data_IF_447609086777
#
_entry.id   IF_447609086777
#
_cell.length_a   1.000
_cell.length_b   1.000
_cell.length_c   1.000
_cell.angle_alpha   90.00
_cell.angle_beta   90.00
_cell.angle_gamma   90.00
#
_symmetry.space_group_name_H-M   'P 1'
#
loop_
_entity.id
_entity.type
_entity.pdbx_description
1 polymer ?
#
# COMPACT_ATOMS: atom_id res chain seq x y z
N UNK A 1 -21.33 8.63 -10.93
CA UNK A 1 -20.58 7.73 -10.08
C UNK A 1 -20.69 8.06 -8.78
N UNK A 2 -20.77 7.50 -7.58
CA UNK A 2 -20.73 7.93 -6.49
C UNK A 2 -19.11 7.41 -5.26
N UNK A 3 -18.93 8.27 -4.68
CA UNK A 3 -17.74 8.51 -4.03
C UNK A 3 -17.84 8.25 -2.52
N UNK A 4 -17.19 7.53 -1.71
CA UNK A 4 -17.07 7.66 -0.01
C UNK A 4 -15.52 8.51 0.17
N UNK A 5 -15.44 9.50 0.69
CA UNK A 5 -14.49 10.30 1.19
C UNK A 5 -15.01 10.27 2.81
N UNK A 6 -12.91 9.42 3.12
CA UNK A 6 -13.16 8.43 4.23
C UNK A 6 -11.72 9.89 4.71
N UNK A 7 -11.97 10.42 5.90
CA UNK A 7 -10.73 11.74 6.76
C UNK A 7 -11.21 10.62 8.06
N UNK A 8 -9.74 10.83 8.32
CA UNK A 8 -9.58 10.49 10.04
C UNK A 8 -8.28 11.89 10.56
N UNK A 9 -9.15 12.51 11.92
CA UNK A 9 -7.83 12.83 12.28
C UNK A 9 -7.87 12.96 13.83
N UNK A 10 -6.31 13.09 14.46
CA UNK A 10 -6.28 12.57 15.82
C UNK A 10 -6.53 14.08 16.67
N UNK A 11 -6.97 15.17 15.99
CA UNK A 11 -6.89 16.15 17.11
C UNK A 11 -8.11 17.10 16.41
N UNK A 12 -8.92 17.59 17.69
CA UNK A 12 -10.12 18.13 17.67
C UNK A 12 -9.93 19.76 17.52
N UNK A 13 -8.92 19.81 17.82
CA UNK A 13 -8.13 21.44 17.94
C UNK A 13 -8.00 22.23 16.80
N UNK A 14 -8.49 21.61 15.87
CA UNK A 14 -7.93 21.94 14.71
C UNK A 14 -8.95 22.00 13.05
N UNK A 15 -10.52 22.46 14.07
CA UNK A 15 -11.68 22.77 13.10
C UNK A 15 -11.28 23.12 11.53
N UNK A 16 -10.53 24.46 11.50
CA UNK A 16 -10.11 24.58 10.08
C UNK A 16 -9.69 23.91 9.00
N UNK A 17 -8.74 23.23 9.94
CA UNK A 17 -7.56 22.52 9.24
C UNK A 17 -8.52 21.25 8.49
N UNK A 18 -9.11 20.78 9.45
CA UNK A 18 -10.00 19.42 9.01
C UNK A 18 -11.06 19.77 7.89
N UNK A 19 -12.04 21.08 8.23
CA UNK A 19 -12.08 21.75 6.57
C UNK A 19 -11.31 21.58 5.68
N UNK A 20 -10.00 22.19 5.44
CA UNK A 20 -9.51 22.44 4.70
C UNK A 20 -9.22 21.34 3.92
N UNK A 21 -9.33 20.08 4.85
CA UNK A 21 -8.49 19.05 4.50
C UNK A 21 -9.74 18.23 3.84
N UNK A 22 -11.34 17.95 4.07
CA UNK A 22 -12.28 17.85 3.41
C UNK A 22 -12.25 18.46 2.00
N UNK A 23 -12.42 19.78 1.71
CA UNK A 23 -12.43 20.51 0.77
C UNK A 23 -11.45 20.06 -0.29
N UNK A 24 -10.40 19.64 0.23
CA UNK A 24 -9.34 19.00 -0.33
C UNK A 24 -9.50 17.51 -1.51
N UNK A 25 -10.01 16.72 -0.64
CA UNK A 25 -10.40 15.45 -0.48
C UNK A 25 -12.16 15.86 -1.80
N UNK A 26 -12.44 16.66 -1.39
CA UNK A 26 -14.15 16.58 -1.95
C UNK A 26 -13.64 17.34 -3.79
N UNK A 27 -12.46 17.93 -3.49
CA UNK A 27 -12.23 18.77 -4.72
C UNK A 27 -11.38 17.20 -5.86
N UNK A 28 -10.61 16.77 -4.72
CA UNK A 28 -9.81 15.62 -6.04
C UNK A 28 -11.09 14.80 -6.43
N UNK A 29 -12.03 14.04 -5.09
CA UNK A 29 -12.92 13.33 -5.90
C UNK A 29 -13.63 14.08 -7.23
N UNK A 30 -14.23 15.45 -7.13
CA UNK A 30 -14.68 16.01 -8.03
C UNK A 30 -13.61 15.91 -9.58
N UNK A 31 -12.31 16.03 -9.76
CA UNK A 31 -11.66 16.16 -10.69
C UNK A 31 -10.97 15.00 -10.98
N UNK A 32 -11.95 13.35 -10.42
CA UNK A 32 -11.69 12.16 -10.95
C UNK A 32 -13.42 12.07 -11.25
N UNK A 33 -13.80 12.55 -10.98
CA UNK A 33 -15.60 12.45 -12.12
C UNK A 33 -16.68 12.30 -11.26
N UNK A 34 -16.28 11.87 -9.75
CA UNK A 34 -17.15 11.47 -9.09
C UNK A 34 -18.05 12.72 -8.62
N UNK A 35 -19.67 12.78 -8.76
CA UNK A 35 -20.60 13.87 -8.87
C UNK A 35 -21.15 13.34 -7.07
N UNK A 36 -21.24 12.22 -6.94
CA UNK A 36 -21.79 12.16 -5.92
C UNK A 36 -21.24 12.05 -4.07
N UNK A 37 -20.96 12.45 -3.37
CA UNK A 37 -19.91 12.11 -2.60
C UNK A 37 -20.66 12.10 -0.91
N UNK A 38 -20.45 10.99 -0.29
CA UNK A 38 -20.57 10.97 0.85
C UNK A 38 -19.41 11.12 2.03
N UNK A 39 -19.16 11.57 2.98
CA UNK A 39 -18.01 11.81 4.25
C UNK A 39 -18.45 10.74 5.22
N UNK A 40 -17.38 9.93 5.95
CA UNK A 40 -17.02 9.41 6.57
C UNK A 40 -15.81 9.73 7.55
N UNK A 41 -16.32 10.42 8.43
CA UNK A 41 -15.34 11.15 9.47
C UNK A 41 -14.92 10.39 10.79
N UNK A 42 -13.67 10.17 11.23
CA UNK A 42 -13.42 9.61 12.39
C UNK A 42 -12.11 10.86 13.34
N UNK A 43 -13.26 11.45 14.34
CA UNK A 43 -12.62 12.14 14.95
C UNK A 43 -11.97 11.14 16.68
N UNK A 44 -10.86 11.03 16.74
CA UNK A 44 -10.81 9.63 17.78
C UNK A 44 -9.41 10.48 18.69
N UNK A 45 -9.69 11.07 20.01
CA UNK A 45 -8.47 11.13 20.66
C UNK A 45 -8.02 10.09 20.95
N UNK A 46 -8.73 9.17 21.00
CA UNK A 46 -8.25 7.61 21.68
C UNK A 46 -8.01 6.59 20.59
N UNK A 47 -7.98 6.91 19.41
CA UNK A 47 -7.20 5.61 18.15
C UNK A 47 -7.79 4.31 18.57
N UNK A 48 -9.03 4.16 18.92
CA UNK A 48 -9.40 2.96 18.89
C UNK A 48 -11.15 2.66 18.26
N UNK A 49 -11.66 4.24 17.90
CA UNK A 49 -12.91 3.68 17.46
C UNK A 49 -13.09 4.66 16.26
N UNK A 50 -13.40 3.39 15.02
CA UNK A 50 -13.36 3.97 13.83
C UNK A 50 -15.36 3.46 13.52
N UNK A 51 -15.65 4.22 14.24
CA UNK A 51 -17.23 3.95 13.89
C UNK A 51 -17.55 4.38 12.39
N UNK A 52 -17.25 5.23 11.83
CA UNK A 52 -17.63 5.66 10.37
C UNK A 52 -16.67 5.39 9.40
N UNK A 53 -15.19 4.55 9.61
CA UNK A 53 -14.81 3.88 8.75
C UNK A 53 -15.92 2.49 8.99
N UNK A 54 -16.01 1.81 10.04
CA UNK A 54 -16.96 0.69 10.33
C UNK A 54 -18.32 0.87 9.35
N UNK A 55 -18.61 2.12 9.45
CA UNK A 55 -20.63 2.21 9.45
C UNK A 55 -20.00 2.60 7.58
N UNK A 56 -18.67 3.09 6.83
CA UNK A 56 -18.57 2.78 5.75
C UNK A 56 -18.42 1.56 4.83
N UNK A 57 -17.93 0.54 5.78
CA UNK A 57 -17.47 -0.91 5.33
C UNK A 57 -19.03 -1.46 5.46
N UNK A 58 -19.56 -1.21 6.10
CA UNK A 58 -20.81 -2.07 5.93
C UNK A 58 -22.07 -2.07 5.21
N UNK A 59 -21.90 -0.37 4.59
CA UNK A 59 -22.75 -0.18 3.00
C UNK A 59 -21.97 0.48 2.18
N UNK A 60 -20.29 -0.06 1.87
CA UNK A 60 -19.52 -0.06 0.65
C UNK A 60 -20.47 -0.39 -0.20
N UNK A 61 -21.18 -1.41 -0.33
CA UNK A 61 -21.46 -1.42 -2.06
C UNK A 61 -22.21 -0.59 -2.68
N UNK A 62 -22.62 0.80 -1.86
CA UNK A 62 -23.14 1.75 -2.36
C UNK A 62 -22.38 3.01 -3.12
N UNK A 63 -21.06 2.61 -3.02
CA UNK A 63 -20.08 3.35 -3.51
C UNK A 63 -19.38 2.68 -4.79
N UNK A 64 -18.71 3.41 -5.89
CA UNK A 64 -17.98 2.99 -6.47
C UNK A 64 -16.48 3.38 -6.12
N UNK A 65 -16.35 4.39 -5.08
CA UNK A 65 -15.03 4.26 -4.68
C UNK A 65 -14.70 5.11 -3.53
N UNK A 66 -13.70 4.39 -2.90
CA UNK A 66 -13.05 4.89 -1.78
C UNK A 66 -11.94 6.38 -2.02
N UNK A 67 -12.29 7.48 -1.26
CA UNK A 67 -11.23 8.53 -1.43
C UNK A 67 -10.70 8.80 -0.37
N UNK A 68 -9.12 8.51 -0.10
CA UNK A 68 -8.64 9.21 1.17
C UNK A 68 -7.45 10.03 1.21
N UNK A 69 -7.17 10.79 2.40
CA UNK A 69 -5.84 11.04 1.66
C UNK A 69 -4.61 10.38 1.32
N UNK A 70 -4.04 8.89 2.16
CA UNK A 70 -3.52 8.16 2.02
C UNK A 70 -3.72 7.12 2.37
N UNK A 71 -2.64 5.83 2.27
CA UNK A 71 -3.39 4.45 3.26
C UNK A 71 -3.32 4.54 4.51
N UNK A 72 -2.47 5.28 5.12
CA UNK A 72 -2.50 5.64 6.59
C UNK A 72 -3.67 6.20 7.52
N UNK A 73 -3.80 6.52 6.17
CA UNK A 73 -5.92 6.70 6.69
C UNK A 73 -6.80 5.24 6.71
N UNK A 74 -6.10 4.60 6.21
CA UNK A 74 -7.16 3.87 6.25
C UNK A 74 -6.74 2.42 7.02
N UNK A 75 -5.37 2.41 7.21
CA UNK A 75 -4.37 1.51 8.20
C UNK A 75 -3.44 1.89 8.94
N UNK A 76 -3.20 1.95 9.54
CA UNK A 76 -1.63 2.13 10.40
C UNK A 76 -0.81 1.23 10.01
N UNK A 77 -1.46 -0.29 10.40
CA UNK A 77 -0.69 -1.67 10.11
C UNK A 77 -0.76 -1.72 8.70
N UNK A 78 0.15 -2.32 7.78
CA UNK A 78 -0.02 -2.40 6.25
C UNK A 78 -0.12 -4.26 6.09
N UNK A 79 -0.57 -4.76 6.76
CA UNK A 79 -1.07 -6.03 6.37
C UNK A 79 -2.98 -5.75 6.70
N UNK A 80 -2.85 -5.47 7.57
CA UNK A 80 -4.37 -4.76 8.00
C UNK A 80 -5.00 -4.01 6.58
N UNK A 81 -4.21 -2.97 6.38
CA UNK A 81 -4.38 -2.09 5.21
C UNK A 81 -4.63 -2.73 4.17
N UNK A 82 -3.93 -3.94 3.27
CA UNK A 82 -4.08 -4.47 2.59
C UNK A 82 -5.39 -5.50 2.60
N UNK A 83 -5.69 -5.80 3.65
CA UNK A 83 -6.86 -7.02 3.77
C UNK A 83 -7.58 -6.01 3.44
N UNK A 84 -8.40 -4.96 3.65
CA UNK A 84 -9.34 -4.06 3.77
C UNK A 84 -9.38 -3.06 1.87
N UNK A 85 -8.26 -3.11 1.65
CA UNK A 85 -7.91 -2.66 0.05
C UNK A 85 -8.68 -3.99 -0.84
N UNK A 86 -8.21 -4.92 -0.87
CA UNK A 86 -8.27 -6.07 -1.08
C UNK A 86 -9.97 -6.19 -1.31
N UNK A 87 -10.44 -6.59 -0.07
CA UNK A 87 -11.64 -6.56 0.38
C UNK A 87 -13.28 -5.60 -0.53
N UNK A 88 -12.60 -4.27 -0.58
CA UNK A 88 -13.06 -3.29 -1.13
C UNK A 88 -13.21 -3.48 -2.75
N UNK A 89 -11.70 -3.58 -3.32
CA UNK A 89 -11.35 -4.24 -4.75
C UNK A 89 -12.51 -5.68 -5.09
N UNK A 90 -12.31 -6.67 -4.15
CA UNK A 90 -13.04 -7.52 -4.39
C UNK A 90 -14.75 -7.03 -4.50
N UNK A 91 -14.99 -6.15 -3.73
CA UNK A 91 -16.57 -5.50 -4.15
C UNK A 91 -16.53 -4.56 -5.74
N UNK A 92 -15.57 -4.38 -6.12
CA UNK A 92 -15.64 -3.70 -7.55
C UNK A 92 -15.62 -2.32 -6.99
N UNK A 93 -14.80 -1.87 -6.14
CA UNK A 93 -15.02 -0.71 -5.41
C UNK A 93 -13.52 0.13 -5.63
N UNK A 94 -13.20 1.46 -6.30
CA UNK A 94 -11.97 1.81 -6.62
C UNK A 94 -11.33 2.19 -5.57
N UNK A 95 -10.43 2.35 -5.47
CA UNK A 95 -9.52 3.36 -4.24
C UNK A 95 -8.71 4.25 -4.23
N UNK A 96 -8.80 5.67 -4.41
CA UNK A 96 -8.17 6.82 -4.83
C UNK A 96 -7.31 6.65 -3.40
N UNK A 97 -6.16 7.97 -3.68
CA UNK A 97 -5.39 8.49 -2.24
C UNK A 97 -4.92 9.77 -2.88
N UNK A 98 -4.82 11.18 -2.50
CA UNK A 98 -4.47 12.18 -2.80
C UNK A 98 -2.17 12.27 -2.77
N UNK A 99 -2.45 11.23 -1.70
CA UNK A 99 -0.66 11.54 -1.78
C UNK A 99 -0.17 10.28 -1.98
N UNK A 100 -0.89 9.07 -2.32
CA UNK A 100 -0.33 7.80 -3.04
C UNK A 100 -0.73 7.39 -4.35
N UNK A 101 -1.52 7.92 -5.25
CA UNK A 101 -2.61 7.66 -6.27
C UNK A 101 -3.72 6.76 -6.08
N UNK A 102 -3.75 6.31 -7.24
CA UNK A 102 -4.94 5.23 -7.15
C UNK A 102 -4.35 3.91 -7.27
N UNK A 103 -4.95 3.04 -6.60
CA UNK A 103 -4.68 1.81 -6.48
C UNK A 103 -5.01 0.49 -7.37
N UNK A 104 -4.71 0.27 -8.58
CA UNK A 104 -5.67 -0.81 -9.38
C UNK A 104 -4.77 -2.05 -9.07
N UNK A 105 -5.66 -2.83 -8.65
CA UNK A 105 -5.15 -4.18 -8.25
C UNK A 105 -5.66 -4.99 -10.02
N UNK A 106 -4.76 -5.03 -10.38
CA UNK A 106 -4.94 -5.80 -12.32
C UNK A 106 -4.58 -7.12 -11.67
N UNK A 107 -4.51 -7.86 -12.84
CA UNK A 107 -4.55 -9.06 -12.89
C UNK A 107 -3.43 -9.03 -13.46
N UNK A 108 -2.30 -10.13 -12.62
CA UNK A 108 -1.03 -10.64 -13.27
C UNK A 108 -0.68 -10.22 -14.53
N UNK A 109 0.41 -9.71 -14.80
CA UNK A 109 0.72 -9.31 -16.17
C UNK A 109 1.81 -10.59 -16.48
N UNK A 110 0.69 -11.63 -17.19
CA UNK A 110 0.85 -13.05 -17.89
C UNK A 110 2.04 -13.00 -19.05
N UNK A 111 1.87 -11.91 -20.00
CA UNK A 111 2.56 -12.07 -21.04
C UNK A 111 3.61 -11.21 -21.58
N UNK A 112 4.25 -10.61 -20.29
CA UNK A 112 5.44 -9.57 -20.56
C UNK A 112 6.58 -10.24 -19.94
N UNK A 113 7.91 -9.90 -20.87
CA UNK A 113 9.25 -10.37 -19.94
C UNK A 113 9.50 -9.18 -18.63
N UNK A 114 9.54 -9.78 -17.66
CA UNK A 114 9.46 -8.76 -16.38
C UNK A 114 11.03 -9.15 -15.78
N UNK A 115 11.75 -7.79 -15.87
CA UNK A 115 13.06 -8.02 -14.70
C UNK A 115 13.16 -7.57 -13.24
N UNK A 116 12.63 -8.59 -12.28
CA UNK A 116 12.62 -8.72 -11.12
C UNK A 116 13.55 -8.59 -10.09
N UNK A 117 13.11 -7.88 -9.25
CA UNK A 117 13.85 -7.79 -7.87
C UNK A 117 13.20 -8.34 -6.63
N UNK A 118 13.65 -9.28 -5.71
CA UNK A 118 13.04 -9.62 -4.80
C UNK A 118 13.62 -8.83 -3.32
N UNK A 119 12.82 -8.47 -2.60
CA UNK A 119 12.85 -8.44 -1.03
C UNK A 119 12.25 -9.07 0.19
N UNK A 120 13.13 -9.23 0.66
CA UNK A 120 12.62 -10.15 1.84
C UNK A 120 13.21 -9.26 3.12
N UNK A 121 12.23 -9.18 4.17
CA UNK A 121 12.90 -8.43 5.46
C UNK A 121 12.45 -8.95 6.75
N UNK A 122 12.96 -9.15 7.68
CA UNK A 122 12.74 -10.15 9.24
C UNK A 122 13.03 -8.92 10.24
N UNK A 123 12.22 -8.74 10.86
CA UNK A 123 12.10 -8.23 12.17
C UNK A 123 12.32 -8.73 13.59
N UNK A 124 13.69 -8.97 13.97
CA UNK A 124 14.02 -9.98 15.46
C UNK A 124 15.51 -10.23 15.06
N UNK A 125 15.81 -11.07 16.46
CA UNK A 125 17.31 -11.34 16.60
C UNK A 125 17.46 -12.65 16.87
N UNK A 126 16.61 -14.30 16.52
CA UNK A 126 17.03 -15.23 16.83
C UNK A 126 17.45 -15.72 15.34
N UNK A 127 17.55 -16.54 15.70
CA UNK A 127 18.43 -17.85 14.43
C UNK A 127 17.58 -18.31 13.75
N UNK A 128 16.26 -19.08 14.19
CA UNK A 128 15.02 -19.09 13.31
C UNK A 128 14.56 -17.93 12.50
N UNK A 129 15.17 -16.90 12.02
CA UNK A 129 14.82 -15.83 11.41
C UNK A 129 15.48 -15.99 10.30
N UNK A 130 16.79 -16.25 10.24
CA UNK A 130 17.86 -16.37 8.80
C UNK A 130 16.76 -17.26 7.97
N UNK A 131 16.54 -18.77 8.94
CA UNK A 131 15.90 -19.61 8.20
C UNK A 131 14.53 -19.40 7.32
N UNK A 132 13.72 -18.29 8.08
CA UNK A 132 12.88 -18.13 7.52
C UNK A 132 12.73 -17.43 6.21
N UNK A 133 13.84 -16.43 6.38
CA UNK A 133 14.48 -15.75 5.06
C UNK A 133 14.64 -16.26 4.43
N UNK A 134 15.94 -17.61 4.33
CA UNK A 134 15.72 -18.46 3.00
C UNK A 134 14.63 -18.85 2.74
N UNK A 135 13.73 -19.31 3.37
CA UNK A 135 12.88 -20.18 3.13
C UNK A 135 11.69 -19.09 1.99
N UNK A 136 11.76 -18.10 2.87
CA UNK A 136 10.93 -17.37 1.98
C UNK A 136 11.50 -16.53 0.72
N UNK A 137 12.53 -16.63 0.67
CA UNK A 137 13.66 -16.53 -0.95
C UNK A 137 13.31 -17.71 -1.56
N UNK A 138 13.45 -18.81 -1.33
CA UNK A 138 13.10 -20.22 -1.86
C UNK A 138 11.51 -20.23 -2.48
N UNK A 139 10.54 -20.01 -1.72
CA UNK A 139 9.90 -19.21 -2.14
C UNK A 139 9.46 -18.47 -3.42
N UNK A 140 9.47 -17.65 -3.28
CA UNK A 140 9.85 -16.76 -3.98
C UNK A 140 10.54 -17.21 -5.59
N UNK A 141 11.17 -17.54 -6.04
CA UNK A 141 12.18 -18.51 -6.75
C UNK A 141 11.09 -19.04 -6.86
N UNK A 142 10.87 -20.21 -6.73
CA UNK A 142 9.78 -21.38 -7.14
C UNK A 142 8.77 -20.64 -7.40
N UNK A 143 8.21 -19.68 -6.98
CA UNK A 143 7.03 -18.72 -7.73
C UNK A 143 7.55 -18.43 -8.78
N UNK A 144 8.73 -17.67 -8.95
CA UNK A 144 9.07 -17.05 -10.56
C UNK A 144 9.59 -17.86 -11.24
N UNK A 145 9.96 -19.59 -10.84
CA UNK A 145 10.36 -19.99 -12.19
C UNK A 145 9.30 -21.58 -12.56
N UNK A 146 7.90 -20.92 -12.11
CA UNK A 146 6.59 -20.83 -12.38
C UNK A 146 6.27 -20.11 -14.11
N UNK A 147 7.05 -19.19 -13.86
CA UNK A 147 7.06 -17.54 -14.59
C UNK A 147 7.78 -17.61 -15.80
N UNK A 148 7.71 -18.19 -17.12
CA UNK A 148 8.32 -18.17 -18.17
C UNK A 148 9.56 -17.03 -18.97
N UNK A 149 8.36 -16.09 -18.40
CA UNK A 149 8.97 -14.79 -19.09
C UNK A 149 8.72 -13.62 -17.68
N UNK A 150 9.45 -14.40 -16.43
CA UNK A 150 9.85 -13.81 -15.27
C UNK A 150 11.36 -13.94 -15.06
N UNK A 151 12.11 -12.81 -14.77
CA UNK A 151 13.56 -12.95 -14.55
C UNK A 151 13.88 -12.38 -12.90
N UNK A 152 14.61 -13.24 -12.05
CA UNK A 152 15.33 -12.41 -11.14
C UNK A 152 16.65 -11.77 -11.42
N UNK A 153 16.97 -10.55 -11.78
CA UNK A 153 18.20 -10.44 -11.46
C UNK A 153 18.69 -9.69 -9.96
N UNK A 154 18.06 -8.99 -8.98
CA UNK A 154 18.65 -9.06 -8.00
C UNK A 154 17.99 -10.00 -6.53
N UNK A 155 18.37 -9.90 -5.93
CA UNK A 155 17.74 -10.22 -4.33
C UNK A 155 18.25 -9.62 -3.18
N UNK A 156 17.51 -8.84 -2.16
CA UNK A 156 17.57 -8.01 -1.27
C UNK A 156 17.07 -8.66 -0.31
N UNK A 157 17.72 -8.39 1.04
CA UNK A 157 17.76 -8.80 2.29
C UNK A 157 18.52 -8.01 3.88
N UNK A 158 16.90 -7.58 4.17
CA UNK A 158 17.28 -6.36 5.42
C UNK A 158 16.93 -7.32 6.90
N UNK A 159 18.20 -8.21 7.68
CA UNK A 159 18.03 -8.59 8.77
C UNK A 159 18.16 -7.41 9.52
N UNK A 160 17.01 -7.00 10.07
CA UNK A 160 17.18 -5.88 11.26
C UNK A 160 17.17 -6.44 12.38
N UNK A 161 18.15 -6.43 12.93
CA UNK A 161 18.30 -6.65 14.17
C UNK A 161 18.19 -5.30 15.13
N UNK A 162 16.92 -5.33 16.03
CA UNK A 162 16.62 -4.16 16.58
C UNK A 162 17.49 -2.73 16.92
N UNK A 163 17.93 -2.50 16.06
CA UNK A 163 18.71 -1.30 16.10
C UNK A 163 18.21 0.12 16.16
N UNK A 164 18.16 0.52 16.98
CA UNK A 164 17.85 1.86 16.96
C UNK A 164 17.56 2.66 16.71
N UNK A 165 17.95 2.80 15.00
CA UNK A 165 17.74 3.24 13.91
C UNK A 165 17.22 2.52 12.88
N UNK A 166 16.89 1.39 12.86
CA UNK A 166 16.05 0.30 11.67
C UNK A 166 16.67 0.67 10.18
N UNK A 167 17.69 0.85 10.26
CA UNK A 167 18.12 1.10 8.53
C UNK A 167 17.85 -0.34 8.09
N UNK A 168 17.07 0.12 6.82
CA UNK A 168 17.07 -1.20 5.52
C UNK A 168 18.29 -1.24 4.44
N UNK A 169 19.52 -1.27 4.70
CA UNK A 169 20.79 -0.27 3.64
C UNK A 169 19.96 -1.53 2.11
N UNK A 170 19.55 -2.90 2.37
CA UNK A 170 19.21 -3.36 1.04
C UNK A 170 17.89 -3.08 0.24
N UNK A 171 17.17 -2.52 1.21
CA UNK A 171 15.95 -1.53 0.74
C UNK A 171 16.40 0.01 0.21
N UNK A 172 17.17 0.44 0.58
CA UNK A 172 17.69 1.48 0.04
C UNK A 172 18.66 1.53 -1.49
N UNK A 173 19.55 0.47 -1.05
CA UNK A 173 20.41 -0.20 -2.30
C UNK A 173 19.70 -0.81 -3.51
N UNK A 174 17.97 -1.50 -2.95
CA UNK A 174 16.96 -1.24 -3.77
C UNK A 174 16.39 -0.44 -4.62
N UNK A 175 16.18 0.53 -3.95
CA UNK A 175 15.66 2.17 -4.55
C UNK A 175 16.44 2.63 -5.41
N UNK A 176 17.87 2.88 -4.76
CA UNK A 176 18.75 3.77 -6.02
C UNK A 176 18.98 2.70 -7.12
N UNK A 177 18.62 1.78 -7.34
CA UNK A 177 18.63 0.51 -8.87
C UNK A 177 17.40 0.13 -9.20
N UNK A 178 16.84 1.14 -8.75
CA UNK A 178 15.18 0.82 -8.87
C UNK A 178 14.70 0.50 -10.43
N UNK A 179 15.44 1.49 -11.26
CA UNK A 179 15.51 1.75 -12.80
C UNK A 179 15.62 0.19 -13.92
N UNK A 180 16.58 -0.57 -12.91
CA UNK A 180 17.00 -1.75 -13.81
C UNK A 180 15.85 -2.99 -13.54
N UNK A 181 14.85 -2.73 -12.82
CA UNK A 181 13.58 -3.60 -12.11
C UNK A 181 12.10 -3.09 -13.04
N UNK A 182 11.34 -4.03 -13.42
CA UNK A 182 10.28 -3.85 -13.99
C UNK A 182 9.14 -4.00 -12.63
N UNK A 183 9.39 -4.82 -12.03
CA UNK A 183 8.75 -5.54 -10.57
C UNK A 183 9.38 -5.69 -9.45
N UNK A 184 8.82 -5.33 -8.42
CA UNK A 184 9.57 -5.50 -6.99
C UNK A 184 8.24 -7.19 -6.48
N UNK A 185 8.99 -8.28 -6.46
CA UNK A 185 8.63 -9.34 -6.08
C UNK A 185 8.90 -9.54 -4.29
N UNK A 186 8.10 -9.76 -3.62
CA UNK A 186 7.65 -9.96 -1.89
C UNK A 186 6.49 -11.13 -1.76
N UNK A 187 7.12 -11.31 -0.67
CA UNK A 187 6.46 -12.50 0.18
C UNK A 187 4.61 -11.75 0.57
N UNK A 188 4.97 -11.15 1.42
CA UNK A 188 4.07 -10.16 1.67
C UNK A 188 4.40 -8.65 1.80
N UNK A 189 3.51 -7.91 1.76
CA UNK A 189 3.50 -5.92 1.97
C UNK A 189 4.28 -5.35 3.24
N UNK A 190 3.77 -6.60 4.46
CA UNK A 190 4.63 -6.23 5.40
C UNK A 190 6.29 -6.43 5.53
N UNK A 191 6.65 -7.22 4.04
CA UNK A 191 8.49 -7.36 4.04
C UNK A 191 9.20 -5.98 3.75
N UNK A 192 8.32 -5.30 3.51
CA UNK A 192 8.54 -3.78 2.96
C UNK A 192 8.55 -3.12 4.46
N UNK A 193 7.45 -2.74 4.43
CA UNK A 193 7.44 -2.18 5.38
C UNK A 193 5.74 -2.05 6.11
N UNK A 194 6.41 -2.83 7.95
CA UNK A 194 4.94 -3.29 9.24
C UNK A 194 3.99 -1.49 9.12
N UNK A 195 4.98 -0.41 9.11
CA UNK A 195 4.01 1.06 9.06
C UNK A 195 3.68 0.88 7.73
N UNK A 196 2.30 1.53 7.75
CA UNK A 196 1.86 1.86 6.45
C UNK A 196 2.35 3.45 6.06
N UNK A 197 2.76 4.17 6.71
CA UNK A 197 3.08 5.38 6.36
C UNK A 197 4.38 5.26 6.24
N UNK A 198 5.41 4.41 6.61
CA UNK A 198 6.67 4.11 6.01
C UNK A 198 6.48 3.41 4.91
N UNK A 199 5.63 2.66 4.79
CA UNK A 199 5.51 1.57 3.05
C UNK A 199 4.79 2.69 2.42
N UNK A 200 4.01 3.62 2.48
CA UNK A 200 3.58 4.45 1.68
C UNK A 200 4.59 5.27 1.16
N UNK A 201 5.83 6.00 2.07
CA UNK A 201 6.49 6.56 1.84
C UNK A 201 7.76 5.93 0.84
N UNK A 202 8.45 4.70 1.31
CA UNK A 202 9.01 3.56 0.37
C UNK A 202 8.49 3.32 -1.39
N UNK A 203 6.97 3.17 -1.14
CA UNK A 203 6.34 3.00 -2.54
C UNK A 203 6.33 4.31 -3.39
N UNK A 204 6.06 5.15 -3.08
CA UNK A 204 6.38 6.41 -3.89
C UNK A 204 8.32 7.08 -4.14
N UNK A 205 9.14 6.73 -3.23
CA UNK A 205 10.44 6.17 -3.87
C UNK A 205 10.64 4.76 -4.75
N UNK A 206 10.07 3.96 -4.73
CA UNK A 206 10.68 3.00 -5.54
C UNK A 206 9.92 2.92 -6.87
N UNK A 207 8.57 3.18 -7.07
CA UNK A 207 8.03 3.95 -7.87
C UNK A 207 7.96 2.55 -9.07
N UNK A 208 7.85 1.43 -8.61
CA UNK A 208 7.70 0.30 -9.02
C UNK A 208 6.44 -0.58 -8.67
N UNK A 209 5.97 -1.35 -9.90
CA UNK A 209 5.08 -2.20 -9.89
C UNK A 209 5.54 -3.57 -8.47
N UNK A 210 4.49 -3.60 -7.84
CA UNK A 210 4.77 -4.58 -6.60
C UNK A 210 3.76 -5.73 -6.94
N UNK A 211 4.50 -7.18 -6.67
CA UNK A 211 3.52 -8.25 -6.31
C UNK A 211 3.87 -9.15 -5.05
N UNK A 212 2.83 -9.01 -4.74
CA UNK A 212 2.98 -9.74 -3.30
C UNK A 212 2.21 -11.39 -3.16
N UNK A 213 3.04 -12.25 -2.69
CA UNK A 213 2.49 -13.94 -2.77
C UNK A 213 0.72 -13.88 -2.25
N UNK A 214 0.96 -12.94 -1.02
CA UNK A 214 0.12 -12.85 -0.27
C UNK A 214 -0.77 -12.09 -0.72
N UNK A 215 -0.83 -11.09 -1.27
CA UNK A 215 -1.57 -9.91 -1.22
C UNK A 215 -2.25 -9.92 -2.97
N UNK A 216 -1.42 -10.09 -3.74
CA UNK A 216 -1.46 -10.11 -4.80
C UNK A 216 -0.71 -8.32 -5.94
N UNK A 217 -0.95 -8.51 -6.86
CA UNK A 217 -0.67 -7.47 -7.50
C UNK A 217 -1.38 -6.00 -7.36
N UNK A 218 0.35 -5.32 -7.11
CA UNK A 218 -0.15 -3.84 -7.21
C UNK A 218 0.27 -2.68 -8.14
N UNK A 219 -0.42 -2.38 -9.11
CA UNK A 219 0.28 -1.39 -9.99
C UNK A 219 0.74 0.33 -9.59
N UNK A 220 1.66 0.65 -9.60
CA UNK A 220 1.94 1.71 -9.62
C UNK A 220 1.31 2.64 -10.16
N UNK A 221 0.55 3.47 -10.01
CA UNK A 221 -0.18 4.62 -10.64
C UNK A 221 0.45 6.01 -11.14
N UNK A 222 1.45 6.37 -10.04
CA UNK A 222 2.76 7.83 -9.97
C UNK A 222 0.91 8.33 -9.13
N UNK A 223 1.64 9.28 -8.59
CA UNK A 223 1.02 10.66 -7.94
C UNK A 223 0.17 11.10 -9.48
N UNK A 224 -1.22 11.40 -9.48
CA UNK A 224 -1.49 11.87 -10.38
C UNK A 224 -1.06 13.23 -10.60
N UNK A 225 -0.70 14.19 -11.12
CA UNK A 225 0.06 15.36 -11.13
C UNK A 225 -1.47 16.21 -10.48
N UNK A 226 -1.06 16.61 -9.63
CA UNK A 226 -2.39 18.19 -8.94
C UNK A 226 -2.63 19.29 -9.93
N UNK A 227 -3.72 18.89 -10.38
CA UNK A 227 -4.46 19.73 -11.08
C UNK A 227 -4.98 21.20 -9.56
#
# INVERSE_FOLDING_TARGET
>A
MRAAIYHFTDSTKRVKIYQKQLNTLEKYATALGFTDVDFFCDLSLLRKNRKEFDRFLSCANQFDALIAKDFYHISKNTTQCMKILKNLRNRGIEIHTIDNGSLCWQKEPIDKHLRIATYCSRFGTNNGQKQLMKIQNDILKLFTNKKTKWTILDQYYDESKLQKNGEQQDLEHLIANKNNYDLLLVHNMNDIHWRTANFCKIREELQLDIYSLQEGFLKYTGKETSI
#
